data_IF_407060591591
#
_entry.id   IF_407060591591
#
_cell.length_a   1.000
_cell.length_b   1.000
_cell.length_c   1.000
_cell.angle_alpha   90.00
_cell.angle_beta   90.00
_cell.angle_gamma   90.00
#
_symmetry.space_group_name_H-M   'P 1'
#
loop_
_entity.id
_entity.type
_entity.pdbx_description
1 polymer ?
#
# COMPACT_ATOMS: atom_id res chain seq x y z
N UNK A 1 -23.41 6.87 -5.33
CA UNK A 1 -22.85 8.02 -4.65
C UNK A 1 -22.46 9.21 -5.33
N UNK A 2 -23.05 10.44 -4.42
CA UNK A 2 -23.50 11.42 -5.35
C UNK A 2 -22.66 12.45 -4.03
N UNK A 3 -21.75 13.72 -4.37
CA UNK A 3 -20.81 14.44 -3.35
C UNK A 3 -22.15 15.17 -3.16
N UNK A 4 -22.50 15.66 -1.88
CA UNK A 4 -23.19 16.50 -1.30
C UNK A 4 -22.46 18.10 -1.08
N UNK A 5 -22.96 19.00 -1.36
CA UNK A 5 -22.30 20.22 -1.25
C UNK A 5 -21.70 20.80 0.22
N UNK A 6 -20.76 21.28 0.22
CA UNK A 6 -19.60 21.62 1.59
C UNK A 6 -19.32 19.87 2.18
N UNK A 7 -19.74 19.12 1.41
CA UNK A 7 -18.98 17.36 2.13
C UNK A 7 -17.18 17.52 1.22
N UNK A 8 -16.28 17.73 2.46
CA UNK A 8 -15.05 17.52 2.38
C UNK A 8 -15.01 15.63 2.20
N UNK A 9 -15.23 14.65 2.32
CA UNK A 9 -14.94 13.65 2.39
C UNK A 9 -16.16 12.95 2.60
N UNK A 10 -16.13 11.75 1.31
CA UNK A 10 -17.03 10.73 1.00
C UNK A 10 -17.34 9.49 2.36
N UNK A 11 -17.76 8.55 2.34
CA UNK A 11 -17.57 7.63 3.21
C UNK A 11 -17.56 6.72 2.31
N UNK A 12 -16.15 6.26 2.20
CA UNK A 12 -15.83 4.82 1.85
C UNK A 12 -16.25 3.70 1.50
N UNK A 13 -16.97 3.05 0.50
CA UNK A 13 -17.48 1.46 0.49
C UNK A 13 -16.64 1.20 1.37
N UNK A 14 -17.26 0.01 1.59
CA UNK A 14 -16.58 -1.01 2.39
C UNK A 14 -15.88 -2.41 1.35
N UNK A 15 -14.59 -1.89 1.56
CA UNK A 15 -13.51 -2.57 0.89
C UNK A 15 -13.59 -3.73 0.64
N UNK A 16 -14.10 -4.43 2.16
CA UNK A 16 -13.28 -5.88 2.57
C UNK A 16 -14.18 -6.96 1.65
N UNK A 17 -15.41 -6.16 0.41
CA UNK A 17 -16.20 -7.26 -0.34
C UNK A 17 -15.44 -7.06 -1.55
N UNK A 18 -14.17 -6.30 -2.10
CA UNK A 18 -14.06 -6.65 -3.07
C UNK A 18 -12.57 -7.45 -2.85
N UNK A 19 -12.27 -8.33 -3.70
CA UNK A 19 -10.92 -9.42 -3.32
C UNK A 19 -10.04 -8.90 -4.15
N UNK A 20 -9.32 -8.27 -4.45
CA UNK A 20 -7.88 -8.21 -5.54
C UNK A 20 -7.88 -6.51 -5.76
N UNK A 21 -8.07 -6.09 -6.84
CA UNK A 21 -7.97 -5.04 -7.47
C UNK A 21 -9.75 -4.00 -7.77
N UNK A 22 -9.80 -3.06 -7.13
CA UNK A 22 -10.79 -2.33 -7.27
C UNK A 22 -10.97 -1.36 -7.95
N UNK A 23 -11.21 -0.50 -8.76
CA UNK A 23 -11.71 0.35 -9.83
C UNK A 23 -12.72 0.90 -9.76
N UNK A 24 -12.45 2.35 -9.16
CA UNK A 24 -13.59 3.30 -8.84
C UNK A 24 -13.44 4.38 -9.91
N UNK A 25 -14.20 4.55 -11.01
CA UNK A 25 -14.46 5.89 -11.07
C UNK A 25 -14.94 6.64 -10.27
N UNK A 26 -14.14 7.82 -10.67
CA UNK A 26 -14.58 9.20 -9.70
C UNK A 26 -14.62 10.53 -10.71
N UNK A 27 -15.76 11.03 -10.49
CA UNK A 27 -16.17 12.31 -11.48
C UNK A 27 -15.98 13.71 -10.94
N UNK A 28 -15.18 14.32 -10.98
CA UNK A 28 -14.61 15.89 -9.79
C UNK A 28 -14.86 16.81 -11.46
N UNK A 29 -15.65 17.57 -10.81
CA UNK A 29 -15.94 18.88 -12.14
C UNK A 29 -16.01 18.41 -13.49
N UNK A 30 -16.93 17.02 -13.52
CA UNK A 30 -17.49 16.80 -15.13
C UNK A 30 -15.88 15.54 -15.65
N UNK A 31 -14.58 16.26 -15.04
CA UNK A 31 -13.49 15.24 -15.39
C UNK A 31 -13.87 13.77 -14.68
N UNK A 32 -13.84 12.75 -15.36
CA UNK A 32 -13.27 11.55 -14.82
C UNK A 32 -11.63 11.12 -14.64
N UNK A 33 -11.83 10.69 -13.46
CA UNK A 33 -10.38 10.08 -12.90
C UNK A 33 -10.45 8.54 -12.51
N UNK A 34 -9.91 7.76 -12.75
CA UNK A 34 -10.16 6.24 -12.73
C UNK A 34 -8.81 5.91 -11.49
N UNK A 35 -9.44 5.68 -10.27
CA UNK A 35 -9.03 4.97 -9.18
C UNK A 35 -8.68 3.62 -8.43
N UNK A 36 -7.34 3.30 -8.49
CA UNK A 36 -7.58 1.57 -8.24
C UNK A 36 -6.64 1.19 -7.19
N UNK A 37 -7.28 0.73 -6.22
CA UNK A 37 -7.17 0.15 -5.13
C UNK A 37 -6.42 -1.49 -5.53
N UNK A 38 -5.69 -1.66 -4.60
CA UNK A 38 -5.11 -2.72 -4.82
C UNK A 38 -5.34 -3.66 -3.10
N UNK A 39 -5.79 -4.45 -2.76
CA UNK A 39 -5.42 -5.02 -1.34
C UNK A 39 -4.35 -6.10 -1.30
N UNK A 40 -3.00 -5.99 -0.55
CA UNK A 40 -2.27 -6.35 -0.05
C UNK A 40 -2.53 -8.50 0.10
N UNK A 41 -1.83 -9.18 -1.07
CA UNK A 41 -2.40 -10.36 -0.44
C UNK A 41 -1.79 -11.31 0.87
N UNK A 42 -2.44 -11.12 1.67
CA UNK A 42 -2.34 -12.22 2.96
C UNK A 42 -1.24 -13.13 2.57
N UNK A 43 -1.34 -13.73 1.72
CA UNK A 43 -0.15 -15.08 1.29
C UNK A 43 1.09 -14.49 1.22
N UNK A 44 1.27 -13.18 0.68
CA UNK A 44 2.53 -12.83 0.65
C UNK A 44 3.55 -12.54 1.96
N UNK A 45 4.39 -13.00 2.38
CA UNK A 45 4.65 -13.15 3.39
C UNK A 45 6.17 -12.84 3.42
N UNK A 46 6.95 -12.95 2.58
CA UNK A 46 8.11 -12.50 2.03
C UNK A 46 8.54 -10.96 1.65
N UNK A 47 9.36 -10.34 2.26
CA UNK A 47 9.61 -8.96 2.38
C UNK A 47 9.47 -8.31 0.93
N UNK A 48 10.80 -8.99 0.25
CA UNK A 48 11.37 -9.20 -0.60
C UNK A 48 10.39 -9.44 -2.34
N UNK A 49 9.55 -10.19 -2.17
CA UNK A 49 8.03 -10.67 -2.77
C UNK A 49 7.31 -9.26 -2.85
N UNK A 50 6.91 -9.06 -1.69
CA UNK A 50 5.94 -8.08 -1.36
C UNK A 50 6.73 -6.74 -2.03
N UNK A 51 7.85 -6.27 -1.92
CA UNK A 51 8.69 -5.21 -2.63
C UNK A 51 8.40 -5.24 -4.14
N UNK A 52 8.20 -6.69 -4.65
CA UNK A 52 8.82 -6.48 -6.26
C UNK A 52 7.10 -6.67 -6.42
N UNK A 53 6.20 -6.77 -5.32
CA UNK A 53 4.58 -6.58 -5.77
C UNK A 53 4.25 -5.21 -6.39
N UNK A 54 4.96 -4.86 -4.85
CA UNK A 54 4.31 -2.99 -4.63
C UNK A 54 4.98 -1.92 -6.12
N UNK A 55 6.30 -2.59 -6.85
CA UNK A 55 6.42 -2.12 -7.63
C UNK A 55 6.01 -2.22 -9.20
N UNK A 56 5.16 -3.17 -8.77
CA UNK A 56 4.30 -3.72 -10.02
C UNK A 56 2.76 -3.45 -9.78
N UNK A 57 2.38 -2.82 -8.57
CA UNK A 57 1.65 -2.04 -8.82
C UNK A 57 1.49 -0.42 -8.75
N UNK A 58 2.90 0.25 -8.94
CA UNK A 58 3.10 0.92 -9.33
C UNK A 58 3.31 2.34 -7.69
N UNK A 59 3.39 1.24 -7.11
CA UNK A 59 3.86 1.33 -6.00
C UNK A 59 4.99 2.23 -4.81
N UNK A 60 5.66 3.17 -5.38
CA UNK A 60 6.97 3.02 -5.61
C UNK A 60 7.42 3.83 -4.26
N UNK A 61 6.87 4.25 -4.03
CA UNK A 61 7.15 5.19 -2.11
C UNK A 61 7.56 3.89 -1.21
N UNK A 62 6.24 3.10 -1.59
CA UNK A 62 5.90 2.02 -0.47
C UNK A 62 6.54 1.18 -0.77
N UNK A 63 6.97 0.82 -2.09
CA UNK A 63 8.29 -0.11 -2.09
C UNK A 63 9.50 0.46 -1.50
N UNK A 64 9.81 1.41 -1.63
CA UNK A 64 11.01 1.77 -1.35
C UNK A 64 11.60 2.26 0.13
N UNK A 65 10.37 2.51 0.73
CA UNK A 65 9.97 2.75 2.72
C UNK A 65 10.17 1.13 2.80
N UNK A 66 9.57 0.27 2.47
CA UNK A 66 9.48 -1.43 2.97
C UNK A 66 11.31 -1.99 2.66
N UNK A 67 12.04 -1.52 1.57
CA UNK A 67 13.43 -2.01 1.06
C UNK A 67 14.38 -1.23 2.36
N UNK A 68 13.97 -0.09 2.71
CA UNK A 68 14.80 0.86 3.87
C UNK A 68 14.77 0.16 5.20
N UNK A 69 13.44 -0.69 5.42
CA UNK A 69 13.08 -0.89 6.81
C UNK A 69 13.98 -2.92 6.72
N UNK A 70 14.01 -3.53 5.59
CA UNK A 70 14.63 -4.42 5.10
C UNK A 70 16.06 -4.45 5.35
N UNK A 71 16.98 -3.59 4.75
CA UNK A 71 18.13 -2.92 5.01
C UNK A 71 18.25 -3.21 6.39
N UNK A 72 17.53 -1.86 7.44
CA UNK A 72 17.92 -1.95 8.64
C UNK A 72 18.08 -3.16 9.40
N UNK A 73 16.62 -3.85 9.41
CA UNK A 73 16.73 -5.07 9.92
C UNK A 73 17.51 -6.09 9.85
N UNK A 74 18.10 -6.23 8.62
CA UNK A 74 19.49 -7.34 8.40
C UNK A 74 20.91 -6.88 8.99
N UNK A 75 21.00 -5.30 10.11
CA UNK A 75 22.21 -5.01 10.35
C UNK A 75 22.05 -5.66 12.03
N UNK A 76 21.47 -5.92 12.11
CA UNK A 76 21.45 -6.80 14.08
C UNK A 76 22.43 -8.47 13.45
N UNK A 77 23.51 -8.30 13.81
CA UNK A 77 23.76 -8.92 15.41
C UNK A 77 24.85 -7.78 15.68
N UNK A 78 24.62 -7.36 16.99
CA UNK A 78 25.75 -7.03 17.77
C UNK A 78 26.24 -8.37 18.78
N UNK A 79 26.90 -8.61 18.15
CA UNK A 79 27.37 -9.86 18.96
C UNK A 79 28.01 -9.28 20.35
N UNK A 80 27.33 -10.00 21.28
CA UNK A 80 28.09 -9.70 22.78
C UNK A 80 29.30 -10.00 22.95
N UNK A 81 29.96 -9.47 22.71
CA UNK A 81 31.19 -9.85 23.14
C UNK A 81 31.65 -10.22 24.80
N UNK A 82 31.79 -11.09 25.63
CA UNK A 82 31.97 -11.19 26.81
C UNK A 82 32.90 -10.45 27.50
N UNK A 83 33.06 -9.66 28.11
CA UNK A 83 34.61 -8.80 28.87
C UNK A 83 34.90 -9.65 30.02
N UNK A 84 36.07 -10.60 29.85
CA UNK A 84 36.65 -10.87 30.91
C UNK A 84 37.78 -9.94 31.10
#
# INVERSE_FOLDING_TARGET
LVWEKGQSRMTMPDLSKFDGVTTVLVNIDQQEFVISFSVIPKTVKDPFILTAWLLEKGCVQQANALLRTIASNQILPAETIPVN
#
